data_IF_147867297436
#
_entry.id   IF_147867297436
#
_cell.length_a   1.000
_cell.length_b   1.000
_cell.length_c   1.000
_cell.angle_alpha   90.00
_cell.angle_beta   90.00
_cell.angle_gamma   90.00
#
_symmetry.space_group_name_H-M   'P 1'
#
loop_
_entity.id
_entity.type
_entity.pdbx_description
1 polymer ?
#
# COMPACT_ATOMS: atom_id res chain seq x y z
N UNK A 1 -25.08 -3.57 -2.49
CA UNK A 1 -24.58 -2.49 -2.02
C UNK A 1 -24.32 -3.09 -0.80
N UNK A 2 -23.18 -2.96 -0.28
CA UNK A 2 -22.49 -3.43 1.13
C UNK A 2 -23.10 -2.60 1.90
N UNK A 3 -23.22 -3.28 3.26
CA UNK A 3 -23.38 -2.52 4.34
C UNK A 3 -21.88 -2.68 5.73
N UNK A 4 -21.31 -1.46 5.70
CA UNK A 4 -20.50 -0.98 7.16
C UNK A 4 -21.00 -0.17 7.82
N UNK A 5 -21.15 -1.24 9.30
CA UNK A 5 -21.34 -0.24 10.63
C UNK A 5 -19.95 0.38 11.25
N UNK A 6 -20.42 1.76 11.45
CA UNK A 6 -19.43 2.64 11.85
C UNK A 6 -19.71 3.57 12.98
N UNK A 7 -18.94 3.80 14.45
CA UNK A 7 -19.03 4.66 15.14
C UNK A 7 -18.89 6.04 15.27
N UNK A 8 -19.68 6.80 14.95
CA UNK A 8 -19.75 7.96 14.97
C UNK A 8 -20.05 9.21 16.17
N UNK A 9 -19.33 10.21 16.37
CA UNK A 9 -19.55 10.75 17.29
C UNK A 9 -21.66 11.16 17.56
N UNK A 10 -21.63 11.16 19.18
CA UNK A 10 -23.89 11.56 18.88
C UNK A 10 -24.03 12.44 18.18
N UNK A 11 -23.50 13.35 18.11
CA UNK A 11 -23.54 15.07 17.17
C UNK A 11 -24.30 14.88 16.02
N UNK A 12 -23.53 13.86 14.83
CA UNK A 12 -24.00 13.32 14.21
C UNK A 12 -25.15 12.44 13.96
N UNK A 13 -26.13 12.27 14.86
CA UNK A 13 -27.09 11.44 15.03
C UNK A 13 -28.53 12.58 15.01
N UNK A 14 -27.75 13.55 16.21
CA UNK A 14 -28.77 14.74 15.71
C UNK A 14 -29.09 15.65 14.29
N UNK A 15 -27.85 15.48 13.41
CA UNK A 15 -28.26 15.93 11.94
C UNK A 15 -29.34 14.96 10.85
N UNK A 16 -30.37 16.07 10.25
CA UNK A 16 -31.08 15.46 9.36
C UNK A 16 -30.39 14.34 8.20
N UNK A 17 -30.56 13.28 8.34
CA UNK A 17 -30.32 12.06 7.45
C UNK A 17 -29.60 12.40 6.70
N UNK A 18 -29.91 13.27 5.39
CA UNK A 18 -29.34 13.08 4.07
C UNK A 18 -27.96 14.18 4.43
N UNK A 19 -28.00 15.10 5.54
CA UNK A 19 -26.64 15.86 5.68
C UNK A 19 -25.60 14.71 6.72
N UNK A 20 -26.14 14.11 7.07
CA UNK A 20 -25.38 12.97 7.79
C UNK A 20 -24.44 11.86 6.68
N UNK A 21 -25.38 11.58 5.55
CA UNK A 21 -24.69 10.74 4.39
C UNK A 21 -23.73 12.03 3.70
N UNK A 22 -23.87 12.96 3.29
CA UNK A 22 -23.24 14.07 2.89
C UNK A 22 -21.73 14.64 3.81
N UNK A 23 -21.98 14.38 4.74
CA UNK A 23 -21.00 14.93 5.84
C UNK A 23 -19.89 13.07 5.48
N UNK A 24 -20.31 12.19 5.72
CA UNK A 24 -19.54 10.96 5.88
C UNK A 24 -19.29 10.42 4.35
N UNK A 25 -19.93 10.91 3.29
CA UNK A 25 -19.28 10.62 1.70
C UNK A 25 -18.01 11.77 1.88
N UNK A 26 -18.41 12.74 2.02
CA UNK A 26 -17.00 14.04 2.06
C UNK A 26 -16.31 13.99 2.78
N UNK A 27 -16.06 13.09 4.18
CA UNK A 27 -15.35 12.89 5.12
C UNK A 27 -14.02 11.44 4.28
N UNK A 28 -15.12 10.88 4.10
CA UNK A 28 -14.10 9.05 3.32
C UNK A 28 -13.60 9.71 2.05
N UNK A 29 -14.36 10.48 1.37
CA UNK A 29 -13.47 11.31 -0.27
C UNK A 29 -12.19 11.54 0.43
N UNK A 30 -12.79 12.71 1.46
CA UNK A 30 -11.34 13.56 2.04
C UNK A 30 -10.15 12.81 2.59
N UNK A 31 -10.18 11.45 3.11
CA UNK A 31 -9.37 10.43 3.70
C UNK A 31 -8.74 9.72 2.96
N UNK A 32 -9.79 9.40 1.70
CA UNK A 32 -9.34 8.52 0.75
C UNK A 32 -8.44 9.00 0.06
N UNK A 33 -8.51 10.31 -0.96
CA UNK A 33 -7.37 10.94 -0.82
C UNK A 33 -6.42 11.74 -0.59
N UNK A 34 -6.14 12.11 0.63
CA UNK A 34 -5.12 12.25 1.75
C UNK A 34 -3.80 10.98 2.05
N UNK A 35 -4.89 9.75 2.01
CA UNK A 35 -4.43 8.51 2.40
C UNK A 35 -3.73 7.93 0.88
N UNK A 36 -4.48 8.29 0.04
CA UNK A 36 -3.36 8.00 -1.22
C UNK A 36 -2.50 9.13 -1.79
N UNK A 37 -2.55 9.55 -1.35
CA UNK A 37 -0.77 9.93 -1.54
C UNK A 37 -0.58 9.77 -0.84
N UNK A 38 0.17 9.27 0.23
CA UNK A 38 1.07 8.75 1.54
C UNK A 38 1.03 7.10 0.82
N UNK A 39 0.15 6.87 0.42
CA UNK A 39 0.34 5.41 -0.17
C UNK A 39 1.58 5.33 -1.37
N UNK A 40 0.52 6.18 -2.41
CA UNK A 40 1.83 6.14 -3.33
C UNK A 40 3.09 6.61 -3.13
N UNK A 41 3.08 7.47 -2.78
CA UNK A 41 4.78 7.82 -2.01
C UNK A 41 5.69 6.97 -1.43
N UNK A 42 5.05 5.79 -0.52
CA UNK A 42 4.92 5.07 0.03
C UNK A 42 5.46 3.43 -0.87
N UNK A 43 4.62 3.30 -1.63
CA UNK A 43 5.00 2.59 -2.95
C UNK A 43 5.85 2.96 -4.53
N UNK A 44 5.83 4.27 -4.59
CA UNK A 44 7.36 4.53 -5.33
C UNK A 44 8.63 4.38 -4.57
N UNK A 45 8.36 4.79 -3.05
CA UNK A 45 9.96 4.16 -2.73
C UNK A 45 10.35 2.68 -2.81
N UNK A 46 9.42 2.37 -2.54
CA UNK A 46 9.36 0.61 -2.41
C UNK A 46 9.91 0.06 -4.11
N UNK A 47 9.48 0.29 -4.85
CA UNK A 47 9.61 0.57 -6.42
C UNK A 47 11.45 0.44 -6.39
N UNK A 48 11.79 1.83 -6.00
CA UNK A 48 12.91 2.20 -5.85
C UNK A 48 14.05 1.43 -5.32
N UNK A 49 13.43 1.15 -4.14
CA UNK A 49 14.34 0.21 -3.63
C UNK A 49 14.92 -1.50 -4.13
N UNK A 50 13.28 -2.07 -4.60
CA UNK A 50 13.23 -3.14 -5.37
C UNK A 50 14.31 -2.66 -6.74
N UNK A 51 14.41 -1.53 -7.81
CA UNK A 51 15.32 -1.49 -8.77
C UNK A 51 16.62 -0.98 -8.28
N UNK A 52 16.69 -0.49 -7.09
CA UNK A 52 18.60 -0.83 -6.66
C UNK A 52 19.25 -2.45 -6.39
N UNK A 53 18.16 -3.11 -5.80
CA UNK A 53 18.64 -4.19 -6.06
C UNK A 53 18.68 -4.93 -6.74
N UNK A 54 17.69 -5.03 -7.75
CA UNK A 54 17.91 -5.52 -9.01
C UNK A 54 18.83 -5.08 -9.81
N UNK A 55 19.80 -3.76 -9.67
CA UNK A 55 20.59 -3.54 -10.43
C UNK A 55 21.63 -3.55 -10.04
N UNK A 56 21.71 -4.00 -8.30
CA UNK A 56 22.81 -4.55 -7.70
C UNK A 56 23.27 -5.78 -8.26
N UNK A 57 22.35 -6.69 -8.01
CA UNK A 57 22.35 -7.82 -8.90
C UNK A 57 22.52 -8.46 -10.29
N UNK A 58 21.92 -7.41 -10.88
CA UNK A 58 21.53 -7.40 -12.25
C UNK A 58 20.36 -8.43 -12.97
N UNK A 59 19.70 -8.16 -11.81
CA UNK A 59 18.89 -9.57 -11.96
C UNK A 59 17.17 -9.70 -11.49
N UNK A 60 16.07 -9.76 -11.77
CA UNK A 60 14.89 -9.92 -10.90
C UNK A 60 15.44 -10.74 -9.59
N UNK A 61 13.96 -10.08 -9.10
CA UNK A 61 14.01 -11.39 -8.01
C UNK A 61 13.82 -12.32 -7.90
N UNK A 62 13.01 -13.19 -8.77
CA UNK A 62 12.38 -14.06 -8.85
C UNK A 62 13.90 -14.78 -9.15
N UNK A 63 14.39 -14.22 -9.97
CA UNK A 63 15.60 -15.15 -10.59
C UNK A 63 17.24 -15.13 -9.45
N UNK A 64 16.70 -13.90 -9.00
CA UNK A 64 17.38 -13.60 -7.54
C UNK A 64 17.00 -15.04 -6.85
N UNK A 65 16.17 -15.47 -6.31
CA UNK A 65 15.50 -16.58 -5.53
C UNK A 65 16.21 -17.96 -6.28
N UNK A 66 15.39 -18.20 -7.51
CA UNK A 66 16.06 -19.27 -8.37
C UNK A 66 17.97 -19.65 -8.18
N UNK A 67 18.45 -18.97 -8.16
CA UNK A 67 19.83 -19.07 -8.43
C UNK A 67 20.71 -18.73 -7.26
N UNK A 68 20.01 -18.63 -5.68
CA UNK A 68 19.96 -18.68 -4.50
C UNK A 68 21.19 -19.38 -3.99
N UNK A 69 22.42 -19.08 -3.93
CA UNK A 69 23.34 -20.25 -3.24
C UNK A 69 23.10 -20.78 -1.71
N UNK A 70 23.41 -22.22 -1.60
CA UNK A 70 23.44 -22.46 -0.37
C UNK A 70 24.64 -22.22 0.53
N UNK A 71 25.93 -21.81 0.32
CA UNK A 71 26.59 -21.28 0.39
C UNK A 71 27.01 -19.87 0.25
N UNK A 72 25.44 -18.97 0.66
CA UNK A 72 25.24 -17.63 0.28
C UNK A 72 25.78 -17.03 1.66
N UNK A 73 26.91 -15.91 1.62
CA UNK A 73 26.97 -14.88 2.41
C UNK A 73 26.01 -14.30 3.01
N UNK A 74 26.79 -13.37 4.32
CA UNK A 74 25.72 -12.90 5.19
C UNK A 74 25.05 -11.59 4.46
N UNK A 75 25.99 -10.91 3.72
CA UNK A 75 25.47 -9.98 2.90
C UNK A 75 24.17 -10.03 1.56
N UNK A 76 24.52 -11.34 1.00
CA UNK A 76 23.41 -12.20 -0.07
C UNK A 76 22.09 -12.12 0.88
N UNK A 77 22.61 -12.87 1.91
CA UNK A 77 21.29 -12.98 3.00
C UNK A 77 20.14 -12.27 3.32
N UNK A 78 21.00 -10.56 3.94
CA UNK A 78 20.52 -9.29 4.09
C UNK A 78 19.79 -8.82 2.80
N UNK A 79 20.41 -8.58 1.52
CA UNK A 79 19.80 -8.30 0.50
C UNK A 79 18.68 -9.54 0.37
N UNK A 80 18.71 -10.55 0.15
CA UNK A 80 17.13 -11.54 0.44
C UNK A 80 16.39 -10.82 1.18
N UNK A 81 16.81 -10.62 2.46
CA UNK A 81 15.76 -10.21 3.44
C UNK A 81 14.81 -8.97 3.07
N UNK A 82 15.95 -8.19 2.63
CA UNK A 82 15.27 -6.73 2.02
C UNK A 82 14.53 -6.55 1.13
N UNK A 83 14.99 -7.52 0.40
CA UNK A 83 14.09 -7.61 -1.28
C UNK A 83 12.90 -8.30 -1.10
N UNK A 84 12.59 -8.87 -0.19
CA UNK A 84 11.63 -10.22 -0.17
C UNK A 84 10.50 -8.68 0.72
N UNK A 85 10.72 -8.43 2.06
CA UNK A 85 10.03 -7.13 2.56
C UNK A 85 9.40 -5.87 1.65
N UNK A 86 10.74 -5.26 0.35
CA UNK A 86 10.21 -3.86 -0.32
C UNK A 86 9.19 -5.36 -1.59
N UNK A 87 9.21 -6.47 -2.23
CA UNK A 87 8.60 -6.98 -3.20
C UNK A 87 6.39 -6.91 -2.38
N UNK A 88 7.34 -7.31 -1.06
CA UNK A 88 5.88 -7.28 -0.50
C UNK A 88 5.10 -6.12 -0.17
N UNK A 89 5.76 -5.28 0.19
CA UNK A 89 5.24 -3.53 0.77
C UNK A 89 4.28 -3.37 -0.95
N UNK A 90 5.15 -3.19 -2.24
CA UNK A 90 4.99 -3.28 -3.22
C UNK A 90 3.68 -4.02 -3.58
N UNK A 91 3.97 -5.05 -3.82
CA UNK A 91 2.22 -5.43 -3.79
C UNK A 91 1.36 -5.24 -3.07
N UNK A 92 1.20 -5.28 -1.79
CA UNK A 92 0.38 -4.61 -0.65
C UNK A 92 0.07 -3.36 -1.19
N UNK A 93 0.82 -2.57 -1.77
CA UNK A 93 0.35 -1.01 -1.74
C UNK A 93 -0.18 -0.91 -2.84
N UNK A 94 0.39 -1.38 -3.87
CA UNK A 94 -0.38 -1.35 -5.62
C UNK A 94 -1.95 -1.74 -5.38
N UNK A 95 -1.88 -2.76 -4.89
CA UNK A 95 -3.70 -3.71 -4.33
C UNK A 95 -4.12 -2.24 -3.65
N UNK A 96 -3.63 -1.68 -2.67
CA UNK A 96 -4.50 -0.98 -1.67
C UNK A 96 -4.55 0.45 -2.36
N UNK A 97 -3.93 0.82 -3.53
CA UNK A 97 -4.01 2.69 -4.09
C UNK A 97 -5.11 2.21 -4.92
N UNK A 98 -5.33 0.71 -5.96
CA UNK A 98 -5.66 0.13 -6.88
C UNK A 98 -7.45 0.76 -6.23
N UNK A 99 -7.43 -0.26 -5.04
CA UNK A 99 -8.78 -0.06 -4.32
C UNK A 99 -9.66 1.12 -3.92
N UNK A 100 -8.18 2.37 -3.16
CA UNK A 100 -8.32 3.58 -3.06
C UNK A 100 -8.55 4.85 -3.98
N UNK A 101 -8.55 4.35 -5.34
CA UNK A 101 -8.92 4.74 -6.60
C UNK A 101 -9.81 4.65 -6.73
N UNK A 102 -10.49 3.27 -6.77
CA UNK A 102 -12.09 3.15 -6.96
C UNK A 102 -13.03 3.60 -6.47
N UNK A 103 -12.47 4.49 -5.31
CA UNK A 103 -13.87 5.00 -4.05
C UNK A 103 -13.35 6.54 -4.35
N UNK A 104 -12.38 6.94 -4.82
CA UNK A 104 -11.91 8.47 -5.19
C UNK A 104 -12.54 8.85 -6.25
N UNK A 105 -12.49 7.92 -7.53
CA UNK A 105 -13.81 8.42 -8.70
C UNK A 105 -15.14 8.67 -8.34
#
# INVERSE_FOLDING_TARGET
>A
METIEVKVPGMLADIYKSEQVAILESAIRHVVFSRLAEKREKHRKAKQKIAELEKRHGMTFDKFIESFPDDADITQHEDWVEWSHYEEVNKRLSSLIGKLEQIGE
#
